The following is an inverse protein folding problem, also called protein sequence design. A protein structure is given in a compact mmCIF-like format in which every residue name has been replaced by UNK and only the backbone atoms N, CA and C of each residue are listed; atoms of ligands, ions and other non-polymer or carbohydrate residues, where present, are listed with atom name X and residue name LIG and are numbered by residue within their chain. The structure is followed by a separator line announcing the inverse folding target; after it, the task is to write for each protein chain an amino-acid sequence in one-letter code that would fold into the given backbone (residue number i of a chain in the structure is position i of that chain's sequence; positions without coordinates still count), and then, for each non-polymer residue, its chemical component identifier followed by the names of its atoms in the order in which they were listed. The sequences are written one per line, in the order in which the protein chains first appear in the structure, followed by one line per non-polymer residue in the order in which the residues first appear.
data_IF_431443903695
#
_entry.id   IF_431443903695
#
_cell.length_a   1.000
_cell.length_b   1.000
_cell.length_c   1.000
_cell.angle_alpha   90.00
_cell.angle_beta   90.00
_cell.angle_gamma   90.00
#
_symmetry.space_group_name_H-M   'P 1'
#
loop_
_entity.id
_entity.type
_entity.pdbx_description
1 polymer ?
#
# COMPACT_ATOMS: atom_id res chain seq x y z
N UNK A 1 18.15 -17.05 14.83
CA UNK A 1 17.03 -16.40 14.65
C UNK A 1 16.00 -17.57 15.63
N UNK A 2 15.23 -17.39 16.72
CA UNK A 2 14.39 -18.26 16.79
C UNK A 2 13.29 -18.50 15.59
N UNK A 3 12.88 -19.62 15.32
CA UNK A 3 11.87 -20.11 14.11
C UNK A 3 10.91 -19.97 14.87
N UNK A 4 10.13 -18.53 14.46
CA UNK A 4 8.40 -18.65 14.42
C UNK A 4 7.34 -18.76 14.10
N UNK A 5 6.85 -19.21 14.83
CA UNK A 5 5.33 -19.81 13.89
C UNK A 5 4.50 -19.02 13.75
N UNK A 6 3.33 -19.21 12.60
CA UNK A 6 2.82 -18.21 12.15
C UNK A 6 1.71 -17.88 13.46
N UNK A 7 1.44 -18.80 13.95
CA UNK A 7 0.60 -18.39 15.45
C UNK A 7 0.85 -17.20 16.18
N UNK A 8 1.95 -17.41 16.58
CA UNK A 8 2.69 -16.46 17.35
C UNK A 8 2.95 -14.98 17.11
N UNK A 9 2.79 -15.27 16.01
CA UNK A 9 2.99 -14.32 15.00
C UNK A 9 1.71 -13.17 15.25
N UNK A 10 0.43 -13.96 14.99
CA UNK A 10 -0.70 -13.59 14.85
C UNK A 10 -1.24 -12.75 16.39
N UNK A 11 -0.97 -13.75 17.09
CA UNK A 11 -1.35 -13.86 18.53
C UNK A 11 -0.62 -12.32 19.10
N UNK A 12 0.67 -11.89 18.83
CA UNK A 12 1.50 -10.75 18.69
C UNK A 12 0.79 -9.84 18.27
N UNK A 13 0.31 -9.77 17.03
CA UNK A 13 -0.07 -8.83 16.03
C UNK A 13 -1.42 -8.75 15.80
N UNK A 14 -2.34 -9.36 16.12
CA UNK A 14 -3.47 -9.15 17.01
C UNK A 14 -3.63 -7.99 18.12
N UNK A 15 -2.79 -8.64 19.42
CA UNK A 15 -2.76 -7.72 20.53
C UNK A 15 -1.73 -5.78 19.99
N UNK A 16 -1.26 -5.78 18.95
CA UNK A 16 -0.78 -4.64 18.43
C UNK A 16 -1.94 -4.20 17.56
N UNK A 17 -2.96 -4.64 16.95
CA UNK A 17 -4.10 -3.75 16.18
C UNK A 17 -5.14 -3.67 17.23
N UNK A 18 -5.24 -4.73 18.46
CA UNK A 18 -6.22 -4.14 19.29
C UNK A 18 -5.80 -2.48 20.01
N UNK A 19 -4.39 -2.17 20.59
CA UNK A 19 -3.33 -1.08 20.89
C UNK A 19 -3.28 0.00 19.54
N UNK A 20 -3.59 -0.55 18.58
CA UNK A 20 -3.53 1.12 17.75
C UNK A 20 -5.05 1.15 17.71
N UNK A 21 -6.14 0.76 17.32
CA UNK A 21 -7.18 0.56 17.34
C UNK A 21 -8.15 1.51 18.16
N UNK A 22 -7.52 1.20 19.08
CA UNK A 22 -7.66 1.71 20.54
C UNK A 22 -7.07 2.89 21.08
N UNK A 23 -5.94 3.50 20.42
CA UNK A 23 -5.17 4.17 20.06
C UNK A 23 -5.59 5.53 19.10
N UNK A 24 -6.40 5.50 18.48
CA UNK A 24 -7.44 5.82 17.23
C UNK A 24 -8.30 7.12 18.42
N UNK A 25 -7.85 8.40 17.69
CA UNK A 25 -8.85 9.52 18.68
C UNK A 25 -10.06 9.30 17.73
N UNK A 26 -11.01 9.85 18.22
CA UNK A 26 -12.29 10.48 18.42
C UNK A 26 -12.49 10.88 16.62
N UNK A 27 -11.80 11.67 16.51
CA UNK A 27 -11.61 12.42 15.35
C UNK A 27 -10.97 11.89 13.94
N UNK A 28 -10.21 11.33 14.19
CA UNK A 28 -9.54 10.48 13.28
C UNK A 28 -10.63 9.00 12.97
N UNK A 29 -10.94 8.42 13.67
CA UNK A 29 -12.01 7.69 13.62
C UNK A 29 -13.27 7.79 12.82
N UNK A 30 -13.68 9.04 13.07
CA UNK A 30 -14.87 9.92 12.41
C UNK A 30 -14.48 10.02 10.62
N UNK A 31 -13.32 10.88 10.66
CA UNK A 31 -12.67 11.15 9.59
C UNK A 31 -12.38 9.71 8.59
N UNK A 32 -12.03 9.02 9.10
CA UNK A 32 -11.69 7.13 8.21
C UNK A 32 -13.59 7.11 7.91
N UNK A 33 -13.83 6.31 9.04
CA UNK A 33 -15.47 6.15 8.89
C UNK A 33 -16.04 6.93 8.17
N UNK A 34 -16.47 7.97 8.05
CA UNK A 34 -17.03 8.78 7.18
C UNK A 34 -16.71 8.98 5.73
N UNK A 35 -15.37 8.72 5.33
CA UNK A 35 -14.93 8.69 3.71
C UNK A 35 -15.70 8.21 2.92
N UNK A 36 -16.09 6.84 2.89
CA UNK A 36 -16.80 6.18 1.97
C UNK A 36 -18.01 7.02 1.10
N UNK A 37 -18.76 7.39 2.29
CA UNK A 37 -19.93 8.59 2.16
C UNK A 37 -19.40 9.63 1.61
N UNK A 38 -18.52 10.45 1.64
CA UNK A 38 -18.25 11.87 1.49
C UNK A 38 -17.63 11.58 0.28
N UNK A 39 -17.06 10.57 -0.34
CA UNK A 39 -16.55 10.64 -1.29
C UNK A 39 -17.87 10.27 -2.80
N UNK A 40 -18.74 9.56 -1.78
CA UNK A 40 -20.20 9.53 -2.81
C UNK A 40 -21.08 11.12 -3.26
N UNK A 41 -20.82 11.26 -1.95
CA UNK A 41 -21.68 12.81 -1.87
C UNK A 41 -20.83 14.18 -2.45
N UNK A 42 -19.48 14.21 -2.58
CA UNK A 42 -18.93 15.12 -3.35
C UNK A 42 -18.61 15.00 -4.73
N UNK A 43 -19.63 16.20 -5.30
CA UNK A 43 -19.56 16.63 -6.74
C UNK A 43 -18.04 17.20 -7.54
N UNK A 44 -17.33 15.97 -7.24
CA UNK A 44 -15.42 16.56 -7.35
C UNK A 44 -15.35 15.16 -8.45
N UNK A 45 -14.05 15.66 -9.35
CA UNK A 45 -13.44 14.90 -10.51
C UNK A 45 -12.72 13.78 -9.78
N UNK A 46 -12.58 12.49 -10.32
CA UNK A 46 -12.39 11.29 -9.82
C UNK A 46 -10.99 11.17 -9.25
N UNK A 47 -9.71 12.13 -9.53
CA UNK A 47 -8.53 12.49 -9.18
C UNK A 47 -8.52 13.08 -7.68
N UNK A 48 -9.76 14.13 -7.81
CA UNK A 48 -9.36 14.97 -6.22
C UNK A 48 -10.22 13.78 -5.38
N UNK A 49 -11.16 13.04 -5.41
CA UNK A 49 -11.27 11.49 -4.85
C UNK A 49 -10.50 10.92 -4.32
N UNK A 50 -9.55 10.41 -5.32
CA UNK A 50 -8.70 9.64 -4.94
C UNK A 50 -7.36 10.73 -4.25
N UNK A 51 -7.08 11.65 -4.14
CA UNK A 51 -6.48 12.68 -3.94
C UNK A 51 -6.76 12.50 -2.10
N UNK A 52 -8.58 12.77 -1.54
CA UNK A 52 -8.71 12.65 -0.43
C UNK A 52 -8.94 11.04 0.23
N UNK A 53 -8.61 10.42 -0.48
CA UNK A 53 -8.74 8.71 -0.20
C UNK A 53 -7.12 8.93 0.46
N UNK A 54 -6.05 9.45 -0.41
CA UNK A 54 -4.59 8.96 -0.13
C UNK A 54 -4.41 10.17 1.17
N UNK A 55 -4.82 11.20 1.17
CA UNK A 55 -4.64 12.02 2.62
C UNK A 55 -5.10 11.59 4.00
N UNK A 56 -6.43 10.43 3.69
CA UNK A 56 -6.70 9.88 4.82
C UNK A 56 -6.15 8.63 5.18
N UNK A 57 -5.81 8.35 4.18
CA UNK A 57 -4.86 7.27 4.40
C UNK A 57 -3.37 7.24 4.71
N UNK A 58 -2.53 8.82 4.77
CA UNK A 58 -1.74 8.99 4.89
C UNK A 58 -1.83 9.56 6.82
N UNK A 59 -3.40 10.03 7.13
CA UNK A 59 -3.30 10.54 8.56
C UNK A 59 -3.39 9.46 9.24
N UNK A 60 -3.74 8.13 8.75
CA UNK A 60 -4.27 6.27 9.57
C UNK A 60 -3.01 5.85 9.89
N UNK A 61 -2.06 5.86 8.75
CA UNK A 61 -1.34 5.15 8.53
C UNK A 61 0.26 5.62 9.09
N UNK A 62 0.52 7.47 9.15
CA UNK A 62 1.27 7.76 10.07
C UNK A 62 1.12 7.39 11.80
N UNK A 63 -0.42 7.36 12.10
CA UNK A 63 -0.42 6.92 13.35
C UNK A 63 -0.21 5.51 13.72
N UNK A 64 -0.89 4.87 12.47
CA UNK A 64 -0.13 2.91 12.61
C UNK A 64 1.44 2.94 12.43
N UNK A 65 1.67 3.67 12.01
CA UNK A 65 3.63 3.61 11.92
C UNK A 65 3.71 3.58 13.27
N UNK A 66 3.51 3.66 14.61
CA UNK A 66 4.06 3.78 15.83
C UNK A 66 3.92 2.08 16.38
N UNK A 67 3.06 1.48 16.08
CA UNK A 67 2.84 -0.11 16.06
C UNK A 67 3.29 -0.95 15.26
N UNK A 68 4.08 -0.64 13.76
CA UNK A 68 4.83 -1.15 12.77
C UNK A 68 5.80 -1.69 12.97
N UNK A 69 6.44 -2.42 12.70
CA UNK A 69 7.80 -2.95 12.71
C UNK A 69 8.37 -2.34 11.37
N UNK A 70 8.10 -1.68 10.60
CA UNK A 70 8.12 -0.97 9.06
C UNK A 70 8.69 0.37 9.54
N UNK A 71 10.08 0.64 9.85
CA UNK A 71 10.96 1.87 9.31
C UNK A 71 11.86 2.42 8.28
N UNK A 72 12.37 3.28 8.72
CA UNK A 72 13.00 4.04 7.04
C UNK A 72 14.07 3.12 6.81
N UNK A 73 14.63 2.73 5.87
CA UNK A 73 14.96 2.06 5.57
C UNK A 73 15.04 0.31 5.31
N UNK A 74 13.66 0.37 5.48
CA UNK A 74 12.60 -1.09 5.20
C UNK A 74 12.53 -1.15 3.66
N UNK A 75 13.31 -1.76 2.58
CA UNK A 75 12.57 -2.23 1.39
C UNK A 75 12.11 -3.05 1.02
N UNK A 76 11.71 -4.15 1.87
CA UNK A 76 11.37 -5.47 1.88
C UNK A 76 9.91 -5.79 1.19
N UNK A 77 8.55 -4.65 1.47
CA UNK A 77 7.80 -4.50 0.31
C UNK A 77 7.79 -3.88 -0.82
N UNK A 78 8.80 -3.63 -1.35
CA UNK A 78 8.98 -3.19 -2.91
C UNK A 78 9.67 -4.54 -3.59
N UNK A 79 9.78 -5.46 -2.94
CA UNK A 79 9.96 -6.73 -3.46
C UNK A 79 8.72 -7.63 -3.96
N UNK A 80 7.65 -6.90 -3.74
CA UNK A 80 6.40 -8.30 -3.35
C UNK A 80 5.75 -7.20 -5.43
N UNK A 81 4.37 -7.82 -5.15
CA UNK A 81 3.75 -7.47 -6.22
C UNK A 81 2.83 -6.37 -5.88
N UNK A 82 2.77 -5.37 -6.79
CA UNK A 82 2.05 -3.85 -6.07
C UNK A 82 0.85 -3.44 -7.54
N UNK A 83 -0.55 -4.07 -7.15
CA UNK A 83 -0.93 -3.45 -8.33
C UNK A 83 -1.67 -2.43 -7.73
N UNK A 84 -2.20 -1.32 -9.27
CA UNK A 84 -2.50 -0.20 -9.28
C UNK A 84 -3.14 -0.29 -10.53
N UNK A 85 -4.08 1.27 -10.58
CA UNK A 85 -4.78 1.30 -11.23
C UNK A 85 -4.00 2.29 -12.50
N UNK A 86 -4.36 2.30 -14.00
CA UNK A 86 -3.69 3.08 -14.71
C UNK A 86 -4.40 4.44 -14.17
N UNK A 87 -5.69 4.56 -13.78
CA UNK A 87 -6.12 6.15 -13.16
C UNK A 87 -4.87 6.57 -11.96
N UNK A 88 -4.73 5.79 -11.21
CA UNK A 88 -3.78 5.90 -9.77
C UNK A 88 -2.30 6.24 -10.70
N UNK A 89 -1.26 5.35 -11.38
CA UNK A 89 -0.70 5.50 -12.56
C UNK A 89 -0.33 6.80 -12.85
N UNK A 90 -1.43 7.35 -13.49
CA UNK A 90 -1.57 9.03 -13.95
C UNK A 90 -1.58 10.07 -12.96
N UNK A 91 -1.89 9.73 -11.88
CA UNK A 91 -1.43 10.52 -10.74
C UNK A 91 -0.34 10.63 -10.24
N UNK A 92 -0.14 9.62 -10.34
CA UNK A 92 0.95 9.24 -9.27
C UNK A 92 2.51 10.15 -10.39
N UNK A 93 2.35 9.77 -12.22
CA UNK A 93 2.94 10.53 -12.76
C UNK A 93 3.38 11.90 -12.65
N UNK A 94 1.86 12.31 -12.45
CA UNK A 94 1.61 13.48 -12.30
C UNK A 94 2.33 14.62 -11.69
N UNK A 95 2.48 14.01 -10.11
CA UNK A 95 2.94 14.57 -9.05
C UNK A 95 4.48 14.36 -9.38
N UNK A 96 5.02 12.93 -9.56
CA UNK A 96 6.38 12.85 -9.96
C UNK A 96 7.17 13.77 -11.24
N UNK A 97 6.43 14.13 -11.87
CA UNK A 97 6.79 14.68 -13.51
C UNK A 97 7.25 13.45 -14.40
N UNK A 98 6.11 12.38 -14.11
CA UNK A 98 6.72 10.83 -14.99
C UNK A 98 5.74 10.76 -15.83
N UNK A 99 5.47 10.46 -16.82
CA UNK A 99 4.68 9.83 -18.13
C UNK A 99 4.51 8.26 -17.37
N UNK A 100 3.54 7.54 -16.90
CA UNK A 100 3.53 6.50 -17.28
C UNK A 100 2.99 5.64 -18.41
N UNK A 101 3.68 4.61 -18.71
CA UNK A 101 2.79 3.56 -20.01
C UNK A 101 1.68 3.89 -19.45
N UNK A 102 0.71 3.68 -21.23
CA UNK A 102 -0.02 3.75 -21.10
C UNK A 102 -0.93 2.09 -21.82
N UNK A 103 -1.37 1.19 -20.36
CA UNK A 103 -1.76 0.05 -20.91
C UNK A 103 -3.15 -0.06 -21.61
N UNK A 104 -3.23 -1.02 -22.71
CA UNK A 104 -4.15 -1.01 -23.62
C UNK A 104 -5.42 -2.22 -22.93
N UNK A 105 -5.13 -3.11 -21.74
CA UNK A 105 -5.71 -3.95 -21.02
C UNK A 105 -5.36 -4.53 -19.91
N UNK A 106 -6.06 -5.14 -18.87
CA UNK A 106 -5.40 -4.90 -17.41
C UNK A 106 -4.36 -6.19 -17.77
N UNK A 107 -3.10 -6.12 -17.03
CA UNK A 107 -2.16 -7.39 -17.19
C UNK A 107 -2.29 -7.62 -15.45
N UNK A 108 -2.10 -8.88 -15.48
CA UNK A 108 -2.19 -10.22 -14.08
C UNK A 108 -1.35 -10.96 -14.12
N UNK A 109 -0.63 -10.25 -13.23
CA UNK A 109 0.92 -11.53 -12.82
C UNK A 109 0.60 -12.23 -12.06
N UNK A 110 1.44 -13.54 -11.81
CA UNK A 110 1.14 -14.48 -10.85
C UNK A 110 2.07 -13.78 -9.59
N UNK A 111 1.71 -14.00 -8.21
CA UNK A 111 2.32 -13.21 -6.83
C UNK A 111 3.60 -13.92 -6.96
N UNK A 112 4.60 -15.18 -7.44
CA UNK A 112 5.76 -15.22 -7.48
C UNK A 112 6.87 -14.52 -8.58
N UNK A 113 5.58 -14.04 -9.60
CA UNK A 113 6.70 -13.96 -10.89
C UNK A 113 7.72 -12.43 -10.55
N UNK A 114 7.07 -11.38 -9.80
CA UNK A 114 7.83 -10.03 -8.62
C UNK A 114 8.68 -10.72 -7.31
N UNK A 115 9.73 -10.60 -7.03
CA UNK A 115 10.56 -10.93 -5.82
C UNK A 115 11.75 -9.81 -5.40
N UNK A 116 13.19 -10.51 -5.41
CA UNK A 116 14.62 -10.54 -4.58
C UNK A 116 15.00 -9.90 -6.51
N UNK A 117 14.39 -10.54 -7.25
CA UNK A 117 15.27 -9.91 -8.88
C UNK A 117 14.48 -9.00 -9.29
N UNK A 118 13.22 -8.71 -9.16
CA UNK A 118 12.64 -7.77 -9.75
C UNK A 118 12.57 -6.44 -8.96
N UNK A 119 13.12 -5.97 -8.17
CA UNK A 119 12.45 -4.66 -7.12
C UNK A 119 11.80 -3.75 -7.73
N UNK A 120 10.62 -3.24 -6.87
CA UNK A 120 10.08 -1.72 -7.41
C UNK A 120 10.91 -0.83 -8.02
N UNK A 121 11.18 -0.35 -9.30
CA UNK A 121 11.52 0.93 -9.98
C UNK A 121 11.63 2.04 -9.32
N UNK A 122 11.16 2.01 -8.41
CA UNK A 122 11.39 3.25 -6.85
C UNK A 122 12.54 2.94 -5.98
N UNK A 123 12.69 1.89 -5.73
CA UNK A 123 13.26 1.52 -4.99
C UNK A 123 14.94 1.78 -4.74
N UNK A 124 15.26 2.55 -4.23
CA UNK A 124 16.77 3.46 -3.89
C UNK A 124 17.47 3.44 -2.95
N UNK A 125 19.14 2.42 -3.05
CA UNK A 125 19.44 2.71 -1.73
C UNK A 125 18.65 1.56 -0.47
N UNK A 126 17.72 0.95 -0.72
CA UNK A 126 16.84 0.03 0.50
C UNK A 126 15.36 1.05 0.59
N UNK A 127 15.84 2.30 0.27
CA UNK A 127 14.33 3.02 0.55
C UNK A 127 13.52 3.46 -0.61
N UNK A 128 12.22 3.70 -0.36
CA UNK A 128 11.58 4.41 -1.41
C UNK A 128 11.47 5.73 -1.99
N UNK A 129 12.21 5.98 -2.92
CA UNK A 129 12.35 7.12 -3.71
C UNK A 129 11.12 8.13 -3.87
N UNK A 130 9.47 7.21 -3.73
CA UNK A 130 8.52 8.11 -3.80
C UNK A 130 7.54 8.25 -2.71
N UNK A 131 8.00 8.08 -1.75
CA UNK A 131 7.61 7.93 -0.46
C UNK A 131 5.84 8.25 -0.33
N UNK A 132 6.21 9.79 -0.29
CA UNK A 132 4.66 11.04 -0.12
C UNK A 132 4.03 10.92 -1.25
N UNK A 133 4.52 9.68 -2.33
CA UNK A 133 3.37 9.79 -3.73
C UNK A 133 3.15 8.21 -3.73
N UNK A 134 3.37 7.42 -2.87
CA UNK A 134 2.83 5.61 -3.15
C UNK A 134 1.74 5.54 -3.17
N UNK A 135 1.44 4.76 -3.72
CA UNK A 135 0.12 4.21 -4.19
C UNK A 135 -0.86 3.85 -3.17
N UNK A 136 -1.87 3.62 -3.00
CA UNK A 136 -3.12 3.24 -1.81
C UNK A 136 -2.53 1.74 -1.15
N UNK A 137 -2.26 0.70 -2.18
CA UNK A 137 -1.24 -0.34 -1.98
C UNK A 137 -0.51 -0.13 -1.40
N UNK A 138 0.70 0.24 -0.99
CA UNK A 138 1.80 0.81 -0.86
C UNK A 138 1.65 1.46 0.80
N UNK A 139 0.93 2.24 0.88
CA UNK A 139 0.66 2.93 2.14
C UNK A 139 -0.14 1.95 3.01
N UNK A 140 -0.89 1.23 2.87
CA UNK A 140 -1.76 0.08 3.05
C UNK A 140 -0.38 -0.80 3.63
N UNK A 141 -0.02 -1.51 3.30
CA UNK A 141 1.31 -2.67 3.49
C UNK A 141 2.26 -2.16 4.71
N UNK A 142 1.83 -2.69 5.46
CA UNK A 142 2.63 -1.83 6.73
C UNK A 142 2.58 -3.63 8.16
N UNK A 143 3.49 -4.15 8.51
CA UNK A 143 3.45 -5.11 9.28
C UNK A 143 3.54 -4.99 10.38
N UNK A 144 2.72 -5.25 11.23
CA UNK A 144 2.15 -5.45 12.93
C UNK A 144 2.92 -6.48 13.55
N UNK A 145 3.81 -7.16 12.94
CA UNK A 145 4.95 -7.82 13.73
C UNK A 145 5.53 -7.45 14.39
N UNK A 146 6.69 -7.96 14.80
CA UNK A 146 7.74 -7.50 16.11
C UNK A 146 8.90 -6.91 15.20
N UNK A 147 9.26 -7.47 13.98
CA UNK A 147 10.42 -7.31 13.25
C UNK A 147 9.21 -7.62 11.62
N UNK A 148 11.12 -7.35 10.94
CA UNK A 148 10.76 -7.81 9.21
C UNK A 148 10.60 -9.29 9.42
N UNK A 149 10.67 -10.06 10.10
CA UNK A 149 10.32 -11.78 9.68
C UNK A 149 9.85 -11.49 8.60
N UNK A 150 8.99 -11.59 8.60
CA UNK A 150 7.37 -12.22 7.51
C UNK A 150 7.69 -11.45 5.89
N UNK A 151 8.34 -10.09 6.62
CA UNK A 151 8.80 -9.41 4.73
C UNK A 151 9.99 -10.08 4.08
N UNK A 152 10.85 -10.89 4.99
CA UNK A 152 11.90 -11.53 4.18
C UNK A 152 11.60 -12.91 3.29
N UNK A 153 11.93 -12.64 2.31
CA UNK A 153 11.74 -13.72 1.09
C UNK A 153 11.78 -15.05 1.49
N UNK A 154 13.00 -15.37 1.96
CA UNK A 154 12.97 -16.75 2.29
C UNK A 154 11.70 -17.58 3.45
N UNK A 155 11.21 -16.62 4.20
CA UNK A 155 10.03 -16.99 4.87
C UNK A 155 8.70 -17.22 3.96
N UNK A 156 8.10 -16.27 2.97
CA UNK A 156 7.23 -16.40 2.43
C UNK A 156 7.01 -17.68 1.99
N UNK A 157 7.66 -19.09 1.73
CA UNK A 157 7.56 -20.23 1.22
C UNK A 157 7.15 -21.19 2.07
N UNK A 158 6.88 -20.06 3.83
CA UNK A 158 6.58 -21.31 4.87
C UNK A 158 5.22 -21.56 4.96
N UNK A 159 4.52 -22.67 5.69
CA UNK A 159 3.30 -22.50 5.59
C UNK A 159 2.53 -21.88 6.45
N UNK A 160 1.28 -21.14 5.57
CA UNK A 160 0.42 -20.03 6.33
C UNK A 160 1.43 -18.40 6.81
N UNK A 161 2.30 -18.25 6.07
CA UNK A 161 3.54 -16.86 5.86
C UNK A 161 2.17 -16.32 5.90
N UNK A 162 2.44 -15.26 6.31
CA UNK A 162 1.51 -13.84 6.18
C UNK A 162 1.65 -12.51 6.93
N UNK A 163 2.20 -11.34 6.31
CA UNK A 163 2.22 -10.23 7.22
C UNK A 163 0.87 -9.67 7.53
N UNK A 164 1.21 -9.56 8.98
CA UNK A 164 -0.17 -9.10 9.77
C UNK A 164 0.05 -7.93 9.52
N UNK A 165 -1.46 -7.60 8.71
CA UNK A 165 -1.51 -6.08 8.36
C UNK A 165 -2.83 -5.14 9.13
N UNK A 166 -3.32 -4.13 9.61
CA UNK A 166 -4.32 -3.27 9.74
C UNK A 166 -4.98 -3.43 8.50
N UNK A 167 -6.26 -3.93 8.34
CA UNK A 167 -7.60 -3.30 7.62
C UNK A 167 -8.54 -2.94 7.59
N UNK A 168 -8.47 -1.56 7.00
CA UNK A 168 -8.97 -0.15 6.99
C UNK A 168 -10.44 0.27 6.00
N UNK A 169 -11.56 -1.03 6.25
CA UNK A 169 -12.31 -1.09 5.38
C UNK A 169 -12.92 -0.05 4.43
N UNK A 170 -13.12 1.29 5.83
CA UNK A 170 -13.54 3.15 4.65
C UNK A 170 -12.56 3.19 3.80
N UNK A 171 -11.41 3.01 3.84
CA UNK A 171 -10.58 3.36 3.37
C UNK A 171 -10.45 2.97 1.64
N UNK A 172 -10.70 1.10 1.83
CA UNK A 172 -11.00 0.23 0.76
C UNK A 172 -11.79 0.46 0.24
N UNK A 173 -12.99 0.66 0.57
CA UNK A 173 -14.95 1.05 -0.11
C UNK A 173 -14.11 2.28 -0.87
N UNK A 174 -13.78 3.33 -0.54
CA UNK A 174 -13.88 4.85 -0.53
C UNK A 174 -12.96 4.66 -2.06
N UNK A 175 -11.77 3.86 -2.11
CA UNK A 175 -11.11 4.11 -3.12
C UNK A 175 -11.66 3.00 -4.01
N UNK A 176 -12.46 1.72 -4.17
CA UNK A 176 -13.18 0.86 -4.74
C UNK A 176 -14.54 2.26 -6.03
N UNK A 177 -14.89 2.81 -4.50
CA UNK A 177 -15.91 4.22 -4.68
C UNK A 177 -15.55 5.04 -6.37
N UNK A 178 -14.38 5.06 -5.66
CA UNK A 178 -13.38 6.31 -6.66
C UNK A 178 -13.20 5.78 -8.29
N UNK A 179 -12.06 4.61 -8.27
CA UNK A 179 -11.71 3.91 -9.40
C UNK A 179 -12.69 3.22 -10.12
N UNK A 180 -13.91 2.71 -9.70
CA UNK A 180 -15.27 2.37 -10.71
C UNK A 180 -16.18 3.22 -11.36
N UNK A 181 -15.52 4.96 -11.09
CA UNK A 181 -16.26 6.13 -11.83
C UNK A 181 -14.95 5.86 -12.84
N UNK A 182 -13.90 5.50 -13.27
CA UNK A 182 -12.83 5.59 -14.67
C UNK A 182 -12.26 4.23 -15.31
N UNK A 183 -13.31 3.28 -15.23
CA UNK A 183 -13.24 1.98 -15.83
C UNK A 183 -11.37 1.19 -15.78
N UNK A 184 -11.20 0.77 -14.28
CA UNK A 184 -9.59 0.94 -14.14
C UNK A 184 -9.46 -0.28 -15.04
N UNK A 185 -8.17 -0.03 -15.74
CA UNK A 185 -7.20 -0.87 -16.22
C UNK A 185 -6.48 -1.05 -15.03
N UNK A 186 -5.63 -2.66 -14.96
CA UNK A 186 -5.00 -2.45 -13.63
C UNK A 186 -3.36 -2.92 -14.39
N UNK A 187 -2.36 -3.05 -13.31
CA UNK A 187 -1.28 -4.12 -13.62
C UNK A 187 -0.54 -3.43 -12.65
N UNK A 188 0.94 -3.47 -12.76
CA UNK A 188 1.74 -3.75 -11.16
C UNK A 188 2.59 -2.58 -11.65
N UNK A 189 3.08 -1.80 -10.91
CA UNK A 189 3.78 -0.67 -10.96
C UNK A 189 4.98 -0.30 -11.74
N UNK A 190 5.25 -1.81 -12.21
CA UNK A 190 6.72 -2.08 -12.82
C UNK A 190 6.51 -2.27 -14.37
N UNK A 191 4.70 -2.66 -14.66
CA UNK A 191 4.27 -2.41 -16.13
C UNK A 191 3.88 -1.00 -16.47
N UNK A 192 3.69 0.03 -14.94
CA UNK A 192 3.38 1.51 -15.75
C UNK A 192 4.77 2.66 -15.52
N UNK A 193 5.84 1.55 -14.78
CA UNK A 193 6.94 2.61 -14.55
C UNK A 193 8.07 1.63 -14.43
N UNK A 194 8.49 0.98 -16.03
CA UNK A 194 9.35 0.25 -16.15
C UNK A 194 10.86 0.86 -16.31
N UNK A 195 11.16 1.87 -16.13
CA UNK A 195 12.27 2.63 -15.57
C UNK A 195 12.55 3.46 -14.26
N UNK A 196 11.61 3.37 -13.69
CA UNK A 196 11.37 3.91 -12.56
C UNK A 196 11.97 6.05 -12.41
N UNK A 197 12.58 6.87 -12.04
CA UNK A 197 13.05 8.16 -12.16
C UNK A 197 14.42 7.79 -13.17
N UNK A 198 14.92 6.93 -13.66
CA UNK A 198 15.45 7.16 -14.85
C UNK A 198 15.30 7.47 -15.94
N UNK A 199 13.94 7.78 -16.10
CA UNK A 199 13.35 8.18 -17.38
C UNK A 199 13.64 10.00 -17.77
N UNK A 200 14.45 10.86 -16.45
CA UNK A 200 14.27 11.88 -17.01
C UNK A 200 15.72 12.50 -16.93
#
# INVERSE_FOLDING_TARGET
MTDRTPEETRQYADAKLDEFFESVTPALKALVVSLPKRITQISARPVMKLKEVLNTADQIFDHAGKFAACARGCGHCCHVSVPITQFEARYMGENLGLKPVELKQSIKHELTEYGSHTPCPFLKQGECSIYEHRPLTCRMHMNFDRDNYWCLHENWQKPNAEIPRPTIQPLIDAYHMTISQVAPIMGDIRDFFPNGKNAL
#
